data_IF_120936263158
#
_entry.id   IF_120936263158
#
_cell.length_a   1.000
_cell.length_b   1.000
_cell.length_c   1.000
_cell.angle_alpha   90.00
_cell.angle_beta   90.00
_cell.angle_gamma   90.00
#
_symmetry.space_group_name_H-M   'P 1'
#
loop_
_entity.id
_entity.type
_entity.pdbx_description
1 polymer ?
#
# COMPACT_ATOMS: atom_id res chain seq x y z
N UNK A 1 21.03 30.72 27.13
CA UNK A 1 20.37 29.91 26.42
C UNK A 1 19.08 29.25 26.61
N UNK A 2 17.78 29.35 25.85
CA UNK A 2 17.34 28.76 25.81
C UNK A 2 17.44 27.07 25.86
N UNK A 3 16.61 26.42 26.66
CA UNK A 3 16.85 24.86 26.04
C UNK A 3 15.96 25.02 24.62
N UNK A 4 16.93 24.79 23.73
CA UNK A 4 16.82 24.47 22.45
C UNK A 4 15.60 23.72 21.99
N UNK A 5 14.61 23.91 21.24
CA UNK A 5 13.46 22.79 20.24
C UNK A 5 14.08 21.32 19.98
N UNK A 6 14.99 20.59 20.31
CA UNK A 6 15.18 19.05 20.56
C UNK A 6 13.44 18.34 20.10
N UNK A 7 13.35 17.78 18.56
CA UNK A 7 12.16 17.02 19.03
C UNK A 7 12.79 16.00 19.01
N UNK A 8 12.31 15.20 20.31
CA UNK A 8 12.05 13.94 21.54
C UNK A 8 12.12 12.65 19.92
N UNK A 9 12.79 12.01 20.38
CA UNK A 9 12.22 10.28 19.50
C UNK A 9 11.00 10.36 19.85
N UNK A 10 10.16 10.07 20.85
CA UNK A 10 8.61 9.64 21.26
C UNK A 10 8.27 10.76 19.88
N UNK A 11 8.43 12.40 20.34
CA UNK A 11 7.28 12.62 19.76
C UNK A 11 7.25 12.99 18.23
N UNK A 12 8.50 12.88 17.69
CA UNK A 12 9.07 12.21 16.19
C UNK A 12 8.11 11.43 15.84
N UNK A 13 8.12 10.35 16.51
CA UNK A 13 7.28 9.07 16.41
C UNK A 13 5.89 9.16 16.17
N UNK A 14 5.57 10.13 17.08
CA UNK A 14 4.11 10.81 17.06
C UNK A 14 3.57 11.21 16.43
N UNK A 15 4.60 12.25 15.57
CA UNK A 15 4.33 12.81 14.47
C UNK A 15 3.99 12.06 13.26
N UNK A 16 5.03 11.51 13.02
CA UNK A 16 5.10 10.49 11.45
C UNK A 16 3.88 9.36 11.92
N UNK A 17 3.58 8.89 12.95
CA UNK A 17 2.46 7.97 12.72
C UNK A 17 1.02 8.72 12.68
N UNK A 18 0.96 10.05 13.10
CA UNK A 18 -0.29 10.63 12.55
C UNK A 18 -0.41 11.26 11.56
N UNK A 19 0.58 11.71 11.16
CA UNK A 19 0.78 12.23 9.15
C UNK A 19 0.45 11.36 8.36
N UNK A 20 1.64 9.53 8.81
CA UNK A 20 1.17 8.38 7.96
C UNK A 20 0.11 8.22 7.75
N UNK A 21 -1.19 8.07 8.88
CA UNK A 21 -2.17 7.83 9.28
C UNK A 21 -3.24 8.51 7.92
N UNK A 22 -3.18 10.39 8.10
CA UNK A 22 -4.21 10.54 7.28
C UNK A 22 -3.59 10.86 5.82
N UNK A 23 -2.52 10.62 5.75
CA UNK A 23 -1.66 10.01 4.11
C UNK A 23 -2.29 9.17 3.66
N UNK A 24 -2.32 7.89 4.27
CA UNK A 24 -2.80 6.43 4.12
C UNK A 24 -4.34 6.39 3.81
N UNK A 25 -5.14 7.11 4.81
CA UNK A 25 -6.59 7.24 4.72
C UNK A 25 -6.82 8.25 3.08
N UNK A 26 -6.39 9.12 3.06
CA UNK A 26 -6.12 9.70 1.89
C UNK A 26 -5.84 9.31 0.54
N UNK A 27 -4.56 8.26 0.56
CA UNK A 27 -4.41 7.78 -0.66
C UNK A 27 -5.60 6.52 -1.10
N UNK A 28 -5.55 5.78 0.03
CA UNK A 28 -6.91 4.63 0.53
C UNK A 28 -8.10 4.92 -0.25
N UNK A 29 -8.63 6.38 -0.12
CA UNK A 29 -9.85 7.11 -0.67
C UNK A 29 -9.65 7.59 -1.88
N UNK A 30 -8.62 7.55 -2.61
CA UNK A 30 -8.12 7.83 -4.22
C UNK A 30 -8.43 6.64 -4.94
N UNK A 31 -7.63 5.58 -4.06
CA UNK A 31 -7.67 3.91 -5.05
C UNK A 31 -8.87 3.50 -4.90
N UNK A 32 -9.76 3.80 -4.02
CA UNK A 32 -11.15 3.67 -3.62
C UNK A 32 -11.66 4.10 -5.26
N UNK A 33 -11.88 5.57 -5.16
CA UNK A 33 -12.16 5.83 -6.51
C UNK A 33 -11.68 5.50 -8.03
N UNK A 34 -11.30 4.37 -8.21
CA UNK A 34 -10.78 3.95 -9.17
C UNK A 34 -11.34 2.24 -9.06
N UNK A 35 -12.10 1.64 -8.27
CA UNK A 35 -12.71 1.40 -8.00
C UNK A 35 -11.83 -0.61 -7.63
N UNK A 36 -11.09 -0.09 -7.32
CA UNK A 36 -10.13 -0.82 -6.83
C UNK A 36 -9.70 -0.62 -4.59
N UNK A 37 -9.47 -1.62 -4.40
CA UNK A 37 -9.08 -1.78 -3.09
C UNK A 37 -6.83 -1.82 -2.81
N UNK A 38 -6.77 -1.62 -1.91
CA UNK A 38 -5.57 -1.01 -1.86
C UNK A 38 -4.57 -2.49 -2.28
N UNK A 39 -4.83 -3.40 -1.67
CA UNK A 39 -3.85 -4.98 -2.29
C UNK A 39 -4.07 -5.09 -3.89
N UNK A 40 -5.20 -4.50 -4.92
CA UNK A 40 -5.57 -4.46 -5.88
C UNK A 40 -4.44 -3.63 -6.10
N UNK A 41 -4.67 -2.65 -5.90
CA UNK A 41 -3.37 -1.38 -6.09
C UNK A 41 -1.68 -2.01 -6.29
N UNK A 42 -1.54 -2.39 -4.76
CA UNK A 42 -0.47 -2.97 -4.31
C UNK A 42 0.46 -4.13 -5.85
N UNK A 43 -0.89 -5.23 -6.20
CA UNK A 43 -0.40 -5.91 -7.26
C UNK A 43 -0.16 -5.44 -8.52
N UNK A 44 -1.24 -4.03 -8.71
CA UNK A 44 -1.12 -4.21 -9.96
C UNK A 44 0.23 -2.77 -10.12
N UNK A 45 0.84 -2.44 -8.57
CA UNK A 45 1.95 -1.38 -9.17
C UNK A 45 3.15 -2.47 -8.91
N UNK A 46 2.98 -3.44 -8.05
CA UNK A 46 4.32 -4.45 -8.43
C UNK A 46 4.50 -5.03 -9.76
N UNK A 47 3.44 -5.30 -10.82
CA UNK A 47 3.29 -5.96 -12.14
C UNK A 47 3.57 -4.70 -12.98
N UNK A 48 3.25 -3.48 -12.87
CA UNK A 48 3.83 -2.54 -14.01
C UNK A 48 4.91 -2.51 -13.42
N UNK A 49 5.30 -1.95 -12.64
CA UNK A 49 7.43 -1.79 -12.14
C UNK A 49 8.22 -2.44 -12.89
N UNK A 50 7.89 -4.17 -12.00
CA UNK A 50 8.95 -5.44 -12.15
C UNK A 50 8.37 -6.28 -12.94
N UNK A 51 7.54 -5.72 -13.56
CA UNK A 51 6.94 -6.79 -15.24
C UNK A 51 6.35 -7.80 -15.06
N UNK A 52 5.89 -9.19 -15.41
CA UNK A 52 4.86 -10.00 -15.43
C UNK A 52 5.85 -10.79 -14.44
N UNK A 53 4.92 -10.76 -13.15
CA UNK A 53 5.10 -11.65 -11.88
C UNK A 53 3.97 -13.03 -11.67
N UNK A 54 4.54 -14.02 -10.90
CA UNK A 54 3.92 -15.06 -10.48
C UNK A 54 2.95 -14.56 -9.26
N UNK A 55 2.02 -15.35 -8.85
CA UNK A 55 1.04 -14.91 -7.42
C UNK A 55 2.33 -14.72 -6.22
N UNK A 56 2.79 -15.73 -6.06
CA UNK A 56 3.65 -15.92 -4.96
C UNK A 56 5.03 -15.07 -4.97
N UNK A 57 5.14 -14.65 -6.30
CA UNK A 57 6.24 -13.41 -6.16
C UNK A 57 5.65 -11.72 -6.02
N UNK A 58 4.49 -11.55 -6.27
CA UNK A 58 3.83 -10.76 -6.08
C UNK A 58 3.21 -10.50 -4.36
N UNK A 59 3.03 -11.58 -4.02
CA UNK A 59 2.68 -11.79 -2.25
C UNK A 59 3.76 -11.89 -2.08
N UNK A 60 5.27 -11.84 -2.12
CA UNK A 60 6.56 -11.45 -1.34
C UNK A 60 7.05 -10.12 -1.38
N UNK A 61 6.81 -9.65 -2.32
CA UNK A 61 6.84 -8.09 -2.44
C UNK A 61 6.29 -6.93 -1.70
N UNK A 62 4.48 -7.38 -1.72
CA UNK A 62 3.89 -6.69 -1.19
C UNK A 62 3.82 -7.16 0.30
N UNK A 63 4.16 -8.09 0.84
CA UNK A 63 4.31 -8.53 2.11
C UNK A 63 2.38 -8.70 2.69
N UNK A 64 1.68 -9.33 1.68
CA UNK A 64 0.02 -9.23 1.84
C UNK A 64 0.19 -11.39 2.24
N UNK A 65 -0.83 -11.40 3.13
CA UNK A 65 -1.43 -12.46 3.61
C UNK A 65 -1.69 -13.15 2.29
N UNK A 66 -1.34 -14.78 1.79
CA UNK A 66 -1.75 -14.84 0.81
C UNK A 66 -3.08 -15.64 0.13
N UNK A 67 -4.20 -15.51 0.65
CA UNK A 67 -5.62 -15.42 0.73
C UNK A 67 -6.01 -14.28 0.32
N UNK A 68 -5.36 -13.04 0.91
CA UNK A 68 -5.56 -11.30 0.33
C UNK A 68 -5.31 -11.40 -1.27
N UNK A 69 -3.97 -12.50 -1.36
CA UNK A 69 -3.41 -12.19 -2.53
C UNK A 69 -4.12 -12.63 -3.80
N UNK A 70 -4.56 -13.94 -3.46
CA UNK A 70 -5.77 -14.50 -4.62
C UNK A 70 -6.61 -13.92 -4.91
N UNK A 71 -7.27 -13.38 -3.88
CA UNK A 71 -8.79 -12.55 -3.68
C UNK A 71 -8.48 -11.25 -5.14
N UNK A 72 -6.95 -10.49 -4.69
CA UNK A 72 -6.59 -9.31 -5.37
C UNK A 72 -6.30 -9.54 -6.97
N UNK A 73 -5.87 -10.90 -7.17
CA UNK A 73 -5.80 -11.36 -8.56
C UNK A 73 -6.98 -11.40 -9.34
N UNK A 74 -7.74 -12.27 -8.73
CA UNK A 74 -9.23 -12.45 -9.02
C UNK A 74 -10.10 -11.34 -9.56
N UNK A 75 -9.64 -10.44 -8.38
CA UNK A 75 -10.38 -9.40 -8.78
C UNK A 75 -9.84 -8.17 -10.09
N UNK A 76 -9.14 -8.33 -10.28
CA UNK A 76 -8.03 -7.69 -11.05
C UNK A 76 -8.22 -8.39 -12.64
N UNK A 77 -8.36 -9.45 -12.94
CA UNK A 77 -8.56 -10.61 -13.88
C UNK A 77 -10.07 -9.75 -14.29
N UNK A 78 -10.91 -10.01 -13.40
CA UNK A 78 -12.42 -9.54 -13.57
C UNK A 78 -12.79 -8.07 -14.28
N UNK A 79 -11.99 -7.62 -14.02
CA UNK A 79 -11.44 -6.18 -14.45
C UNK A 79 -10.85 -5.62 -16.17
N UNK A 80 -10.11 -6.91 -16.28
CA UNK A 80 -9.56 -7.12 -17.33
C UNK A 80 -8.24 -6.54 -17.50
N UNK A 81 -7.40 -6.26 -15.88
CA UNK A 81 -6.10 -5.71 -15.81
C UNK A 81 -4.91 -6.41 -15.61
N UNK A 82 -5.48 -7.76 -15.48
CA UNK A 82 -4.57 -9.18 -15.69
C UNK A 82 -4.62 -10.57 -16.29
N UNK A 83 -4.10 -11.14 -16.75
CA UNK A 83 -4.20 -12.22 -17.44
C UNK A 83 -3.26 -13.27 -16.83
#
# INVERSE_FOLDING_TARGET
MKKSDRITAPRLWLVIAKSYRVLSLLAERSIANTGLCLTDFAALEALLHKGPLTISEIQDKVRLASGSMTAAVDRLEKLGLVV
#
